data_IF_921422144923
#
_entry.id   IF_921422144923
#
_cell.length_a   1.000
_cell.length_b   1.000
_cell.length_c   1.000
_cell.angle_alpha   90.00
_cell.angle_beta   90.00
_cell.angle_gamma   90.00
#
_symmetry.space_group_name_H-M   'P 1'
#
loop_
_entity.id
_entity.type
_entity.pdbx_description
1 polymer ?
#
# COMPACT_ATOMS: atom_id res chain seq x y z
N UNK A 1 -26.17 -10.71 -18.71
CA UNK A 1 -24.98 -11.49 -19.65
C UNK A 1 -23.88 -10.94 -19.80
N UNK A 2 -23.11 -11.15 -18.77
CA UNK A 2 -21.57 -10.05 -18.90
C UNK A 2 -21.27 -9.82 -20.11
N UNK A 3 -20.35 -8.45 -20.81
CA UNK A 3 -19.75 -8.39 -21.91
C UNK A 3 -18.38 -9.27 -21.83
N UNK A 4 -18.09 -9.53 -23.11
CA UNK A 4 -17.42 -10.62 -23.42
C UNK A 4 -15.90 -10.05 -23.44
N UNK A 5 -15.51 -8.61 -23.04
CA UNK A 5 -13.90 -8.61 -22.81
C UNK A 5 -14.36 -7.52 -21.81
N UNK A 6 -14.88 -7.57 -20.74
CA UNK A 6 -14.74 -6.87 -19.27
C UNK A 6 -13.84 -7.52 -18.37
N UNK A 7 -13.37 -7.04 -17.39
CA UNK A 7 -12.22 -7.33 -16.57
C UNK A 7 -12.94 -7.68 -15.41
N UNK A 8 -12.68 -9.55 -14.98
CA UNK A 8 -12.93 -10.29 -13.65
C UNK A 8 -12.37 -10.01 -12.73
N UNK A 9 -12.72 -9.48 -11.62
CA UNK A 9 -12.75 -9.59 -10.10
C UNK A 9 -13.11 -10.97 -9.74
N UNK A 10 -11.95 -11.94 -8.96
CA UNK A 10 -12.48 -12.66 -8.13
C UNK A 10 -11.58 -12.76 -6.96
N UNK A 11 -12.62 -12.57 -5.87
CA UNK A 11 -12.15 -12.66 -4.54
C UNK A 11 -11.86 -14.75 -4.00
N UNK A 12 -11.17 -14.44 -3.79
CA UNK A 12 -10.28 -15.73 -3.00
C UNK A 12 -9.74 -15.96 -1.63
N UNK A 13 -9.73 -16.79 -1.19
CA UNK A 13 -8.50 -17.05 -0.01
C UNK A 13 -7.39 -17.27 -0.72
N UNK A 14 -6.32 -16.59 0.26
CA UNK A 14 -4.94 -16.62 0.27
C UNK A 14 -4.02 -17.89 -0.11
N UNK A 15 -3.10 -17.81 -1.17
CA UNK A 15 -2.27 -18.62 -1.53
C UNK A 15 -0.65 -18.68 -1.14
N UNK A 16 -0.29 -18.69 -0.95
CA UNK A 16 1.72 -19.28 -0.82
C UNK A 16 2.04 -18.40 -1.92
N UNK A 17 1.27 -18.46 -3.16
CA UNK A 17 1.84 -18.28 -4.57
C UNK A 17 1.78 -16.56 -4.60
N UNK A 18 0.60 -16.30 -3.85
CA UNK A 18 0.20 -14.83 -4.29
C UNK A 18 1.38 -13.63 -3.47
N UNK A 19 2.18 -14.53 -2.56
CA UNK A 19 3.15 -13.55 -1.40
C UNK A 19 3.96 -12.86 -1.66
N UNK A 20 4.51 -12.76 -3.26
CA UNK A 20 5.01 -11.88 -3.57
C UNK A 20 4.09 -10.38 -4.27
N UNK A 21 3.15 -10.72 -4.47
CA UNK A 21 2.09 -9.95 -5.20
C UNK A 21 1.61 -8.89 -3.90
N UNK A 22 1.60 -9.62 -2.98
CA UNK A 22 0.55 -9.36 -1.64
C UNK A 22 1.78 -8.38 -1.33
N UNK A 23 2.73 -8.58 -1.24
CA UNK A 23 4.08 -7.92 -0.22
C UNK A 23 4.16 -6.74 -1.32
N UNK A 24 4.43 -6.80 -2.59
CA UNK A 24 4.42 -5.27 -3.07
C UNK A 24 3.05 -4.56 -3.27
N UNK A 25 1.91 -4.86 -2.94
CA UNK A 25 0.94 -4.33 -2.95
C UNK A 25 0.61 -3.39 -1.41
N UNK A 26 0.76 -4.23 -0.64
CA UNK A 26 1.31 -3.49 0.73
C UNK A 26 2.24 -2.56 0.52
N UNK A 27 3.79 -3.11 0.09
CA UNK A 27 4.43 -1.77 0.44
C UNK A 27 4.38 -0.96 -0.86
N UNK A 28 3.56 -1.06 -1.62
CA UNK A 28 3.31 0.56 -2.36
C UNK A 28 2.06 1.34 -1.67
N UNK A 29 1.15 0.88 -1.29
CA UNK A 29 0.02 1.26 -0.30
C UNK A 29 0.72 2.02 0.67
N UNK A 30 1.58 1.39 1.55
CA UNK A 30 2.65 2.27 2.64
C UNK A 30 3.50 3.15 2.30
N UNK A 31 3.86 3.38 1.14
CA UNK A 31 4.26 4.71 0.65
C UNK A 31 3.04 5.68 0.04
N UNK A 32 2.08 5.03 -0.47
CA UNK A 32 1.11 6.19 -1.15
C UNK A 32 0.89 7.29 -0.58
N UNK A 33 1.12 7.63 0.73
CA UNK A 33 0.75 8.15 2.05
C UNK A 33 1.87 9.29 2.19
N UNK A 34 3.07 8.59 2.03
CA UNK A 34 4.33 9.69 1.87
C UNK A 34 4.00 11.36 1.91
N UNK A 35 3.82 11.56 0.64
CA UNK A 35 3.59 12.68 0.02
C UNK A 35 2.67 13.64 1.10
N UNK A 36 1.45 13.24 1.29
CA UNK A 36 0.48 14.11 1.67
C UNK A 36 1.10 14.04 3.19
N UNK A 37 1.28 12.88 3.64
CA UNK A 37 2.09 12.96 5.45
C UNK A 37 3.06 14.25 4.90
N UNK A 38 4.47 13.94 4.50
CA UNK A 38 4.82 14.95 4.11
C UNK A 38 4.62 16.46 3.90
N UNK A 39 3.58 16.60 3.59
CA UNK A 39 2.84 17.76 3.54
C UNK A 39 2.32 18.38 4.63
N UNK A 40 1.47 17.42 5.10
CA UNK A 40 1.17 17.77 6.45
C UNK A 40 1.89 18.42 7.20
N UNK A 41 3.22 17.34 7.55
CA UNK A 41 3.74 17.84 8.56
C UNK A 41 4.87 19.16 7.97
N UNK A 42 5.30 19.60 7.04
CA UNK A 42 5.46 20.82 6.35
C UNK A 42 4.98 22.14 6.24
N UNK A 43 3.55 21.76 6.52
CA UNK A 43 2.88 22.89 7.04
C UNK A 43 2.32 22.76 8.33
N UNK A 44 2.77 22.33 8.83
CA UNK A 44 2.33 21.75 10.45
C UNK A 44 3.40 22.71 11.62
N UNK A 45 2.87 22.95 12.67
CA UNK A 45 4.20 23.43 13.65
C UNK A 45 5.78 22.45 13.83
N UNK A 46 5.63 21.46 13.01
CA UNK A 46 6.97 20.77 12.83
C UNK A 46 8.17 21.32 12.15
N UNK A 47 7.55 21.81 11.68
CA UNK A 47 8.83 22.44 9.98
C UNK A 47 9.44 23.64 10.71
N UNK A 48 8.70 24.52 11.39
CA UNK A 48 9.68 26.25 12.34
C UNK A 48 10.28 25.39 13.63
N UNK A 49 9.74 24.47 14.43
CA UNK A 49 10.61 23.79 15.24
C UNK A 49 11.89 23.12 14.91
N UNK A 50 12.12 22.17 13.93
CA UNK A 50 12.98 21.70 13.05
C UNK A 50 14.07 22.81 12.27
N UNK A 51 13.48 23.83 11.91
CA UNK A 51 14.12 24.55 11.15
C UNK A 51 15.08 25.57 12.32
N UNK A 52 14.31 26.06 13.08
CA UNK A 52 15.01 26.67 14.19
C UNK A 52 16.29 26.19 14.96
N UNK A 53 15.42 24.49 15.35
CA UNK A 53 16.93 23.83 15.74
C UNK A 53 18.18 23.29 14.91
N UNK A 54 17.54 23.44 13.94
CA UNK A 54 18.95 23.47 12.56
C UNK A 54 19.71 24.88 12.91
N UNK A 55 19.07 25.81 12.91
CA UNK A 55 19.84 27.05 12.90
C UNK A 55 20.50 27.59 13.86
N UNK A 56 20.08 27.24 15.34
CA UNK A 56 20.49 27.18 16.65
C UNK A 56 21.98 26.51 16.69
N UNK A 57 21.82 24.80 16.30
CA UNK A 57 22.78 23.86 16.41
C UNK A 57 24.16 24.63 15.31
N UNK A 58 23.42 25.10 14.18
CA UNK A 58 24.65 25.39 13.26
C UNK A 58 25.25 26.96 14.09
N UNK A 59 24.46 27.93 14.67
CA UNK A 59 24.90 28.87 15.22
C UNK A 59 25.90 28.83 16.36
N UNK A 60 25.57 28.31 17.13
CA UNK A 60 25.58 27.95 18.80
C UNK A 60 26.52 27.00 18.60
N UNK A 61 26.55 25.93 17.74
CA UNK A 61 27.26 24.37 18.50
C UNK A 61 28.40 24.43 17.35
N UNK A 62 28.49 24.97 15.73
CA UNK A 62 29.57 24.81 15.16
C UNK A 62 30.03 26.13 14.67
N UNK A 63 29.65 27.40 15.12
CA UNK A 63 30.55 28.92 14.99
C UNK A 63 30.35 29.39 14.08
N UNK A 64 29.11 28.89 13.27
CA UNK A 64 28.78 29.16 11.55
C UNK A 64 28.13 30.74 11.86
N UNK A 65 29.24 31.79 10.36
CA UNK A 65 28.28 33.15 10.43
C UNK A 65 27.06 32.50 10.35
N UNK A 66 25.57 33.48 10.98
CA UNK A 66 24.39 33.80 10.97
C UNK A 66 23.57 33.59 9.22
N UNK A 67 24.55 34.39 8.62
CA UNK A 67 24.26 34.15 6.67
C UNK A 67 24.10 32.37 6.73
N UNK A 68 25.09 31.95 7.33
CA UNK A 68 25.19 30.19 6.54
C UNK A 68 24.05 29.64 6.96
N UNK A 69 23.49 30.42 8.33
CA UNK A 69 22.62 29.12 9.17
C UNK A 69 20.99 29.44 8.46
N UNK A 70 20.71 30.15 7.41
CA UNK A 70 19.64 29.98 6.46
C UNK A 70 19.54 29.28 5.58
N UNK A 71 20.48 28.51 5.70
CA UNK A 71 20.33 26.84 4.65
C UNK A 71 20.02 25.92 5.97
N UNK A 72 20.13 26.15 6.83
CA UNK A 72 18.69 25.51 7.91
C UNK A 72 17.47 25.33 7.74
N UNK A 73 17.03 26.23 6.87
CA UNK A 73 15.86 26.13 6.32
C UNK A 73 15.33 24.63 5.08
N UNK A 74 16.30 25.02 4.41
CA UNK A 74 16.30 23.71 2.99
C UNK A 74 16.75 22.56 4.01
N UNK A 75 17.62 22.44 4.78
CA UNK A 75 17.67 21.41 5.05
C UNK A 75 16.95 21.18 6.00
N UNK A 76 16.69 21.51 6.59
CA UNK A 76 14.98 21.05 7.88
C UNK A 76 14.12 20.22 6.76
N UNK A 77 13.53 21.23 5.70
CA UNK A 77 12.66 19.98 4.66
C UNK A 77 12.91 19.37 4.40
N UNK A 78 14.51 19.24 3.61
CA UNK A 78 14.70 18.00 3.84
C UNK A 78 14.97 16.70 4.67
N UNK A 79 15.34 16.97 5.79
CA UNK A 79 15.11 16.72 7.11
C UNK A 79 13.88 15.35 7.44
N UNK A 80 13.08 16.69 7.27
CA UNK A 80 11.13 16.32 7.43
C UNK A 80 10.99 15.23 5.98
N UNK A 81 11.24 15.31 5.00
CA UNK A 81 11.08 14.41 4.01
C UNK A 81 11.60 13.02 4.23
N UNK A 82 13.06 13.26 4.52
CA UNK A 82 13.86 12.19 4.92
C UNK A 82 13.20 10.74 6.19
N UNK A 83 13.01 11.67 7.26
CA UNK A 83 12.29 11.01 8.46
C UNK A 83 10.78 10.22 8.19
N UNK A 84 9.89 11.41 7.40
CA UNK A 84 8.79 10.57 6.95
C UNK A 84 9.28 9.43 6.01
N UNK A 85 9.83 9.62 5.04
CA UNK A 85 10.08 8.40 4.12
C UNK A 85 10.78 7.16 5.09
N UNK A 86 11.38 7.25 5.93
CA UNK A 86 12.22 6.20 6.27
C UNK A 86 11.26 5.80 7.46
N UNK A 87 10.53 6.36 8.02
CA UNK A 87 9.09 6.43 9.33
C UNK A 87 8.31 5.09 8.06
N UNK A 88 7.70 5.76 6.81
CA UNK A 88 7.38 4.79 6.12
C UNK A 88 7.66 3.42 5.54
N UNK A 89 9.02 3.32 4.91
CA UNK A 89 10.13 2.37 5.06
C UNK A 89 9.85 1.44 5.94
N UNK A 90 10.36 2.02 7.17
CA UNK A 90 10.16 0.92 8.16
C UNK A 90 8.91 0.25 8.96
N UNK A 91 7.78 1.18 8.44
CA UNK A 91 6.47 0.59 8.03
C UNK A 91 5.89 -0.68 7.02
N UNK A 92 6.54 -0.27 6.39
CA UNK A 92 6.44 -1.27 4.85
C UNK A 92 7.05 -2.33 5.34
N UNK A 93 8.63 -2.31 5.79
CA UNK A 93 9.31 -3.68 6.31
C UNK A 93 8.21 -4.18 7.16
N UNK A 94 7.79 -3.98 8.34
CA UNK A 94 7.18 -4.34 9.44
C UNK A 94 6.11 -5.04 8.96
N UNK A 95 5.14 -4.25 7.59
CA UNK A 95 4.42 -5.05 7.12
C UNK A 95 4.52 -5.84 6.15
N UNK A 96 5.36 -6.33 5.52
CA UNK A 96 6.26 -7.33 4.82
C UNK A 96 6.68 -8.30 5.38
N UNK A 97 7.16 -7.62 6.56
CA UNK A 97 7.00 -9.35 8.06
C UNK A 97 5.97 -9.98 8.34
N UNK A 98 5.24 -8.83 8.91
CA UNK A 98 3.88 -9.45 9.54
C UNK A 98 2.97 -10.16 7.89
N UNK A 99 3.04 -10.07 6.62
CA UNK A 99 2.38 -10.50 5.68
C UNK A 99 3.29 -12.04 5.23
N UNK A 100 4.98 -11.78 5.18
CA UNK A 100 5.86 -13.09 5.29
C UNK A 100 5.12 -14.60 6.50
N UNK A 101 4.30 -14.04 7.49
CA UNK A 101 4.09 -14.74 8.44
C UNK A 101 2.31 -15.20 8.61
N UNK A 102 2.24 -14.57 7.40
CA UNK A 102 0.45 -14.88 7.19
C UNK A 102 -0.06 -16.42 7.75
N UNK A 103 0.59 -17.37 7.43
CA UNK A 103 0.05 -18.59 7.80
C UNK A 103 0.54 -18.76 9.33
N UNK A 104 0.69 -18.64 10.00
CA UNK A 104 1.09 -18.78 11.63
C UNK A 104 -0.02 -17.38 11.76
N UNK A 105 -0.10 -16.41 11.80
CA UNK A 105 -0.84 -15.19 11.97
C UNK A 105 -2.34 -14.89 11.73
N UNK A 106 -2.65 -15.43 10.50
CA UNK A 106 -4.00 -15.63 10.15
C UNK A 106 -4.21 -16.87 9.72
N UNK A 107 -4.00 -18.03 9.18
CA UNK A 107 -4.11 -19.34 8.92
C UNK A 107 -4.45 -20.56 9.90
N UNK A 108 -3.86 -20.13 11.27
CA UNK A 108 -3.92 -21.15 11.96
C UNK A 108 -5.68 -21.14 13.27
N UNK A 109 -6.03 -19.71 13.34
CA UNK A 109 -7.34 -19.95 13.61
C UNK A 109 -8.33 -19.79 12.29
N UNK A 110 -9.54 -21.02 12.69
CA UNK A 110 -10.74 -21.05 12.37
C UNK A 110 -11.55 -19.34 11.73
N UNK A 111 -11.29 -19.05 12.67
CA UNK A 111 -11.77 -17.24 12.98
C UNK A 111 -11.49 -16.20 12.10
N UNK A 112 -10.14 -16.76 11.84
CA UNK A 112 -9.17 -15.21 10.95
C UNK A 112 -9.37 -15.88 9.48
N UNK A 113 -9.54 -15.02 8.34
CA UNK A 113 -9.82 -15.09 7.18
C UNK A 113 -8.69 -13.94 6.40
N UNK A 114 -7.60 -14.56 5.82
CA UNK A 114 -7.17 -13.15 4.96
C UNK A 114 -7.92 -13.72 3.12
N UNK A 115 -8.30 -12.84 2.93
CA UNK A 115 -8.54 -12.95 0.96
C UNK A 115 -8.05 -12.11 0.49
N UNK A 116 -8.03 -12.27 -1.21
CA UNK A 116 -6.99 -11.21 -2.15
C UNK A 116 -7.96 -11.32 -3.35
N UNK A 117 -8.44 -10.26 -3.82
CA UNK A 117 -8.80 -9.77 -4.68
C UNK A 117 -7.97 -9.92 -5.73
N UNK A 118 -8.55 -10.98 -6.79
CA UNK A 118 -7.97 -11.26 -8.15
C UNK A 118 -8.23 -10.47 -9.32
N UNK A 119 -8.10 -9.85 -10.46
CA UNK A 119 -8.10 -9.60 -11.94
C UNK A 119 -7.93 -10.65 -12.89
N UNK A 120 -8.65 -11.19 -13.42
CA UNK A 120 -8.83 -11.94 -14.99
C UNK A 120 -8.54 -10.71 -15.77
N UNK A 121 -7.82 -10.28 -16.32
CA UNK A 121 -7.51 -9.44 -17.60
C UNK A 121 -7.64 -10.62 -18.81
N UNK A 122 -8.35 -10.45 -19.76
CA UNK A 122 -8.32 -11.47 -20.99
C UNK A 122 -7.44 -11.11 -22.43
N UNK A 123 -6.74 -9.88 -22.12
CA UNK A 123 -5.90 -9.33 -22.87
C UNK A 123 -4.85 -8.31 -21.92
N UNK A 124 -3.78 -8.26 -22.72
CA UNK A 124 -2.71 -7.55 -22.35
C UNK A 124 -3.01 -5.62 -22.97
N UNK A 125 -3.38 -5.10 -21.59
CA UNK A 125 -3.86 -3.74 -21.56
C UNK A 125 -2.45 -3.24 -21.91
N UNK A 126 -2.24 -2.88 -23.13
CA UNK A 126 -1.06 -1.65 -23.87
C UNK A 126 -0.96 -0.47 -22.71
N UNK A 127 0.36 -0.80 -21.94
CA UNK A 127 0.74 0.84 -20.98
C UNK A 127 -0.10 1.51 -21.10
N UNK A 128 -0.16 2.60 -22.98
CA UNK A 128 -0.80 3.08 -23.18
C UNK A 128 -2.29 3.42 -22.58
N UNK A 129 -2.84 2.42 -22.61
CA UNK A 129 -4.52 2.22 -22.39
C UNK A 129 -4.72 1.93 -20.58
N UNK A 130 -3.90 2.03 -19.90
CA UNK A 130 -4.06 1.74 -18.57
C UNK A 130 -3.38 3.82 -17.96
N UNK A 131 -2.63 4.57 -18.99
CA UNK A 131 -2.50 5.59 -19.03
C UNK A 131 -4.08 6.36 -19.60
N UNK A 132 -4.38 6.32 -20.86
CA UNK A 132 -5.42 6.51 -20.94
C UNK A 132 -6.84 6.88 -20.48
N UNK A 133 -6.73 5.39 -19.80
CA UNK A 133 -7.94 5.23 -19.18
C UNK A 133 -8.06 5.20 -17.80
N UNK A 134 -6.93 6.33 -16.79
CA UNK A 134 -7.45 6.82 -15.37
C UNK A 134 -8.58 7.13 -14.92
N UNK A 135 -9.41 7.72 -16.16
CA UNK A 135 -10.90 8.56 -15.71
C UNK A 135 -12.19 7.61 -15.61
N UNK A 136 -11.74 6.39 -16.71
CA UNK A 136 -12.92 5.78 -17.32
C UNK A 136 -13.37 4.99 -15.97
N UNK A 137 -14.66 4.67 -15.74
CA UNK A 137 -15.51 4.17 -14.45
C UNK A 137 -14.80 2.25 -14.92
N UNK A 138 -14.18 1.81 -14.66
CA UNK A 138 -14.25 0.25 -14.68
C UNK A 138 -14.98 -0.69 -14.30
N UNK A 139 -16.23 -1.09 -14.79
CA UNK A 139 -16.74 -2.06 -14.28
C UNK A 139 -16.51 -3.51 -14.51
N UNK A 140 -15.94 -3.80 -12.80
CA UNK A 140 -15.83 -5.12 -12.62
C UNK A 140 -16.70 -6.02 -12.37
N UNK A 141 -16.67 -7.87 -12.92
CA UNK A 141 -17.54 -8.58 -12.89
C UNK A 141 -17.43 -9.18 -11.86
N UNK A 142 -18.04 -9.44 -11.08
CA UNK A 142 -18.12 -10.23 -9.26
C UNK A 142 -18.18 -11.51 -9.94
N UNK A 143 -16.98 -12.65 -9.95
CA UNK A 143 -17.61 -13.89 -10.23
C UNK A 143 -17.08 -14.90 -8.87
N UNK A 144 -17.25 -16.34 -8.85
CA UNK A 144 -17.32 -16.81 -8.15
C UNK A 144 -15.46 -17.48 -8.54
N UNK A 145 -15.11 -18.57 -7.20
CA UNK A 145 -14.24 -19.25 -7.83
C UNK A 145 -14.29 -20.33 -8.66
N UNK A 146 -14.92 -20.84 -8.64
CA UNK A 146 -15.75 -21.62 -10.14
C UNK A 146 -15.85 -21.64 -11.18
N UNK A 147 -16.82 -20.59 -11.23
CA UNK A 147 -17.16 -19.79 -12.52
C UNK A 147 -15.55 -18.77 -13.08
N UNK A 148 -14.70 -18.62 -12.40
CA UNK A 148 -13.12 -18.09 -12.96
C UNK A 148 -12.26 -19.28 -13.39
N UNK A 149 -12.48 -21.10 -12.90
CA UNK A 149 -11.61 -21.55 -13.90
C UNK A 149 -12.25 -22.09 -14.65
N UNK A 150 -13.07 -22.31 -15.25
CA UNK A 150 -14.13 -22.26 -16.03
C UNK A 150 -13.84 -21.03 -17.29
N UNK A 151 -13.84 -19.88 -16.76
CA UNK A 151 -13.66 -19.15 -17.87
C UNK A 151 -12.13 -18.90 -18.30
N UNK A 152 -11.14 -19.07 -17.00
CA UNK A 152 -9.76 -19.22 -17.20
C UNK A 152 -9.20 -20.13 -18.63
N UNK A 153 -9.94 -21.28 -17.98
CA UNK A 153 -10.02 -22.50 -19.23
C UNK A 153 -10.06 -21.61 -20.82
N UNK A 154 -11.38 -20.95 -20.87
CA UNK A 154 -11.87 -20.58 -21.95
C UNK A 154 -10.80 -19.87 -22.81
N UNK A 155 -10.42 -18.51 -22.02
CA UNK A 155 -10.09 -17.39 -22.22
C UNK A 155 -8.17 -17.59 -22.83
N UNK A 156 -8.06 -18.68 -22.10
CA UNK A 156 -6.30 -19.27 -22.70
C UNK A 156 -4.82 -18.60 -22.73
N UNK A 157 -4.28 -18.06 -21.95
CA UNK A 157 -3.18 -17.62 -21.29
C UNK A 157 -3.67 -16.16 -20.77
N UNK A 158 -4.70 -16.13 -19.66
CA UNK A 158 -5.52 -14.63 -18.70
C UNK A 158 -4.35 -14.89 -18.01
N UNK A 159 -3.65 -13.43 -17.37
CA UNK A 159 -2.90 -13.34 -16.14
C UNK A 159 -3.47 -12.75 -15.30
N UNK A 160 -3.33 -13.30 -14.46
CA UNK A 160 -3.94 -13.21 -12.75
C UNK A 160 -3.27 -12.25 -11.96
N UNK A 161 -3.65 -11.19 -12.02
CA UNK A 161 -3.03 -9.90 -10.90
C UNK A 161 -3.86 -9.89 -9.82
N UNK A 162 -2.91 -10.11 -8.76
CA UNK A 162 -3.72 -9.04 -7.11
C UNK A 162 -3.75 -7.88 -7.67
N UNK A 163 -5.03 -7.64 -6.88
CA UNK A 163 -5.40 -6.00 -6.74
C UNK A 163 -5.62 -5.17 -5.59
N UNK A 164 -5.91 -6.51 -4.79
CA UNK A 164 -6.89 -6.10 -3.49
C UNK A 164 -6.63 -7.45 -2.58
N UNK A 165 -6.29 -6.46 -1.03
CA UNK A 165 -6.13 -7.76 -0.34
C UNK A 165 -6.98 -7.42 1.19
N UNK A 166 -8.04 -8.27 1.86
CA UNK A 166 -8.86 -8.12 3.19
C UNK A 166 -8.30 -9.26 3.78
N UNK A 167 -7.97 -8.63 5.13
CA UNK A 167 -7.56 -9.22 6.13
C UNK A 167 -8.50 -9.09 7.38
N UNK A 168 -9.29 -10.32 7.63
CA UNK A 168 -10.07 -10.22 9.00
C UNK A 168 -9.05 -10.73 10.58
N UNK A 169 -9.47 -10.22 11.44
CA UNK A 169 -8.59 -10.19 12.77
C UNK A 169 -9.72 -10.09 13.83
N UNK A 170 -9.43 -10.84 14.81
CA UNK A 170 -10.65 -11.37 16.10
C UNK A 170 -10.50 -9.90 16.61
N UNK A 171 -11.54 -9.22 17.25
CA UNK A 171 -11.10 -8.27 18.56
C UNK A 171 -10.18 -8.31 19.46
N UNK A 172 -9.45 -8.08 20.19
CA UNK A 172 -8.78 -8.12 21.17
C UNK A 172 -9.81 -7.98 22.67
N UNK A 173 -10.99 -6.96 22.81
CA UNK A 173 -11.65 -6.91 23.33
C UNK A 173 -12.65 -7.83 23.98
N UNK A 174 -13.00 -8.96 23.46
CA UNK A 174 -13.67 -9.90 23.62
C UNK A 174 -15.52 -9.54 23.04
N UNK A 175 -15.16 -10.54 22.29
CA UNK A 175 -16.69 -10.56 21.34
C UNK A 175 -16.78 -11.20 20.03
N UNK A 176 -18.28 -11.51 19.53
CA UNK A 176 -17.98 -12.09 18.27
C UNK A 176 -18.16 -10.52 17.22
N UNK A 177 -17.08 -10.16 17.35
CA UNK A 177 -16.47 -8.90 17.08
C UNK A 177 -15.08 -8.86 16.03
N UNK A 178 -15.60 -8.67 14.51
CA UNK A 178 -13.86 -8.90 14.05
C UNK A 178 -13.75 -7.37 13.46
N UNK A 179 -12.15 -7.05 13.56
CA UNK A 179 -11.71 -5.54 12.91
C UNK A 179 -11.42 -6.36 11.31
N UNK A 180 -12.24 -5.46 10.11
CA UNK A 180 -11.64 -5.51 8.93
C UNK A 180 -10.16 -4.18 9.04
N UNK A 181 -9.22 -5.43 8.77
CA UNK A 181 -8.02 -4.14 8.31
C UNK A 181 -7.67 -3.85 6.45
N UNK A 182 -7.97 -2.75 6.82
CA UNK A 182 -7.41 -2.46 5.26
C UNK A 182 -5.59 -2.50 5.74
N UNK A 183 -5.25 -2.74 4.86
CA UNK A 183 -3.48 -2.79 4.77
C UNK A 183 -3.25 -1.96 3.83
#
# INVERSE_FOLDING_TARGET
>A
MASPGGPVCVVRRYRTEDKAQVQDIISKAAMETVYDIFWAATFSEVFPQVALLMIAFAYIGLGVYFYFCLLGIPAAVAIIYATVWLAHKVKALELGQEVSNIRQLFLQDPDRCFWVAEVLEGSEPSKLDALMNKMKKVEYYFMSEAESGVREAEVGGARRQVVGLLSLTKSLRGGVKGWLRHL
#
